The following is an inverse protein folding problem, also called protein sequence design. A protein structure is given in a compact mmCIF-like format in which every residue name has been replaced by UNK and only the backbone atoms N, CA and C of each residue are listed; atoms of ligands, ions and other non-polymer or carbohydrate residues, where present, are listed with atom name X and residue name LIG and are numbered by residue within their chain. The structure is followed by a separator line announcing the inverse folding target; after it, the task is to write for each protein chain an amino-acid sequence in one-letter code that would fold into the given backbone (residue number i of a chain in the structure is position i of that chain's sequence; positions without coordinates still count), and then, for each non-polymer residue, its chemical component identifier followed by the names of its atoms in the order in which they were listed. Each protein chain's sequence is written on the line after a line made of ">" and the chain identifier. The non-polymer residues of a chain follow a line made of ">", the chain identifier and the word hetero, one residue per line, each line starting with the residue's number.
data_IF_094685058114
#
_entry.id   IF_094685058114
#
_cell.length_a   1.000
_cell.length_b   1.000
_cell.length_c   1.000
_cell.angle_alpha   90.00
_cell.angle_beta   90.00
_cell.angle_gamma   90.00
#
_symmetry.space_group_name_H-M   'P 1'
#
loop_
_entity.id
_entity.type
_entity.pdbx_description
1 polymer ?
#
# COMPACT_ATOMS: atom_id res chain seq x y z
N UNK A 1 3.95 11.23 17.81
CA UNK A 1 3.47 11.34 16.64
C UNK A 1 3.62 12.71 16.08
N UNK A 2 4.03 13.69 15.17
CA UNK A 2 4.12 15.04 15.32
C UNK A 2 2.62 15.42 14.76
N UNK A 3 2.87 16.99 14.65
CA UNK A 3 1.80 17.70 14.19
C UNK A 3 1.31 17.72 13.41
N UNK A 4 0.22 17.22 12.01
CA UNK A 4 0.14 17.53 11.28
C UNK A 4 -1.33 18.55 10.98
N UNK A 5 -1.43 18.88 9.21
CA UNK A 5 -2.58 19.65 8.92
C UNK A 5 -3.08 18.27 8.27
N UNK A 6 -4.86 18.20 8.31
CA UNK A 6 -5.96 17.23 7.25
C UNK A 6 -6.76 17.70 6.74
N UNK A 7 -6.80 17.72 5.82
CA UNK A 7 -7.34 17.95 4.53
C UNK A 7 -8.28 16.54 3.86
N UNK A 8 -9.48 16.91 3.95
CA UNK A 8 -10.84 16.07 3.01
C UNK A 8 -10.89 16.29 1.55
N UNK A 9 -10.34 15.37 0.31
CA UNK A 9 -10.45 15.59 -0.63
C UNK A 9 -11.75 15.74 -1.39
N UNK A 10 -12.13 16.17 -2.18
CA UNK A 10 -13.69 16.32 -2.50
C UNK A 10 -13.40 15.41 -3.78
N UNK A 11 -12.25 15.70 -4.68
CA UNK A 11 -12.69 14.60 -5.76
C UNK A 11 -11.00 14.34 -6.12
N UNK A 12 -10.31 13.13 -6.89
CA UNK A 12 -9.62 12.86 -7.44
C UNK A 12 -8.26 13.80 -7.79
N UNK A 13 -8.97 14.93 -8.50
CA UNK A 13 -7.82 15.69 -9.07
C UNK A 13 -7.75 17.19 -8.11
N UNK A 14 -8.56 16.99 -6.88
CA UNK A 14 -8.27 18.13 -5.68
C UNK A 14 -7.06 17.07 -4.98
N UNK A 15 -7.56 15.76 -4.68
CA UNK A 15 -6.71 15.17 -4.02
C UNK A 15 -5.22 14.93 -4.33
N UNK A 16 -5.06 14.94 -5.62
CA UNK A 16 -3.91 14.91 -6.72
C UNK A 16 -3.13 16.47 -6.70
N UNK A 17 -3.77 17.54 -6.62
CA UNK A 17 -3.32 18.76 -6.45
C UNK A 17 -2.56 19.07 -4.88
N UNK A 18 -3.99 18.74 -3.74
CA UNK A 18 -2.97 18.82 -2.47
C UNK A 18 -1.69 17.55 -2.21
N UNK A 19 -1.70 16.51 -2.78
CA UNK A 19 -0.49 15.83 -2.08
C UNK A 19 0.62 16.51 -3.37
N UNK A 20 0.51 17.24 -4.42
CA UNK A 20 1.39 17.76 -5.26
C UNK A 20 1.78 18.56 -4.66
N UNK A 21 1.26 19.59 -4.12
CA UNK A 21 1.32 20.95 -3.30
C UNK A 21 2.48 21.43 -1.93
N UNK A 22 2.60 19.39 -1.40
CA UNK A 22 3.57 19.56 -0.43
C UNK A 22 3.97 18.17 -0.48
N UNK A 23 5.52 17.90 -0.47
CA UNK A 23 6.34 16.97 -0.73
C UNK A 23 6.37 16.48 0.90
N UNK A 24 5.91 16.19 2.21
CA UNK A 24 5.21 15.78 3.08
C UNK A 24 4.05 15.31 3.04
N UNK A 25 3.23 15.53 2.13
CA UNK A 25 2.05 15.52 2.17
C UNK A 25 1.62 14.15 2.15
N UNK A 26 0.66 13.20 2.30
CA UNK A 26 0.37 11.57 2.36
C UNK A 26 -1.32 11.21 2.52
N UNK A 27 -1.26 10.47 1.52
CA UNK A 27 -2.95 10.22 1.25
C UNK A 27 -3.09 9.10 2.35
N UNK A 28 -4.80 9.56 3.18
CA UNK A 28 -5.11 8.50 4.39
C UNK A 28 -6.42 7.80 3.75
N UNK A 29 -5.79 6.56 3.58
CA UNK A 29 -7.16 5.73 3.04
C UNK A 29 -7.54 5.13 5.02
N UNK A 30 -7.64 4.13 5.05
CA UNK A 30 -8.16 3.16 6.00
C UNK A 30 -7.32 3.63 7.50
N UNK A 31 -5.80 3.97 7.51
CA UNK A 31 -4.94 4.35 8.33
C UNK A 31 -4.04 3.37 8.90
N UNK A 32 -4.51 2.04 8.38
CA UNK A 32 -4.12 0.87 9.17
C UNK A 32 -2.71 0.49 9.02
N UNK A 33 -1.80 0.86 8.42
CA UNK A 33 -0.20 1.18 8.09
C UNK A 33 0.00 2.50 8.67
N UNK A 34 -0.39 3.42 7.74
CA UNK A 34 -0.11 4.93 7.84
C UNK A 34 0.13 5.33 9.25
N UNK A 35 -1.03 5.11 9.88
CA UNK A 35 -1.02 5.64 11.16
C UNK A 35 -0.36 5.23 12.19
N UNK A 36 -0.06 3.90 11.94
CA UNK A 36 0.64 3.12 12.69
C UNK A 36 2.39 3.28 12.36
N UNK A 37 3.17 3.67 11.19
CA UNK A 37 3.94 4.39 10.98
C UNK A 37 4.37 6.06 11.57
N UNK A 38 3.33 6.35 11.75
CA UNK A 38 2.85 7.78 12.01
C UNK A 38 3.13 7.69 13.85
N UNK A 39 3.00 6.63 14.31
CA UNK A 39 3.19 6.42 15.89
C UNK A 39 4.16 5.93 16.29
N UNK A 40 5.19 5.62 15.55
CA UNK A 40 6.49 4.79 15.30
C UNK A 40 7.71 5.95 15.29
N UNK A 41 6.86 6.55 14.63
CA UNK A 41 7.59 8.22 13.17
C UNK A 41 8.37 7.69 12.59
N UNK A 42 8.34 6.71 12.18
CA UNK A 42 8.99 6.42 10.67
C UNK A 42 8.36 7.68 9.46
N UNK A 43 7.00 7.48 9.59
CA UNK A 43 6.09 8.48 8.65
C UNK A 43 5.91 9.39 9.48
N UNK A 44 6.11 11.15 8.99
CA UNK A 44 6.23 11.82 9.64
C UNK A 44 5.42 13.05 8.43
N UNK A 45 4.70 13.17 7.85
CA UNK A 45 3.51 13.82 6.77
C UNK A 45 3.38 15.41 7.74
N UNK A 46 3.54 16.40 7.07
CA UNK A 46 3.23 17.30 7.53
C UNK A 46 1.78 17.86 7.41
N UNK A 47 1.14 16.52 6.12
CA UNK A 47 -0.28 17.25 5.73
C UNK A 47 -0.90 15.82 5.50
N UNK A 48 -2.05 15.44 5.97
CA UNK A 48 -2.94 14.35 5.63
C UNK A 48 -3.71 14.64 5.09
N UNK A 49 -3.93 14.08 3.56
CA UNK A 49 -5.43 14.15 2.92
C UNK A 49 -5.93 13.14 2.91
N UNK A 50 -7.48 13.14 3.44
CA UNK A 50 -8.01 12.09 3.51
C UNK A 50 -9.11 11.80 2.30
N UNK A 51 -8.74 10.68 1.71
CA UNK A 51 -9.73 10.28 0.45
C UNK A 51 -10.58 9.38 0.43
N UNK A 52 -10.65 8.99 1.48
CA UNK A 52 -12.06 7.63 1.59
C UNK A 52 -13.40 8.00 1.27
N UNK A 53 -13.66 9.00 1.12
CA UNK A 53 -14.63 9.52 1.07
C UNK A 53 -14.37 9.98 -0.92
N UNK A 54 -13.97 9.23 -1.38
CA UNK A 54 -13.87 9.30 -3.17
C UNK A 54 -14.09 8.71 -3.66
N UNK A 55 -15.71 9.00 -4.82
CA UNK A 55 -15.89 7.91 -5.60
C UNK A 55 -15.35 6.72 -6.31
N UNK A 56 -13.99 6.21 -5.31
CA UNK A 56 -13.70 4.72 -5.54
C UNK A 56 -13.83 4.33 -5.33
N UNK A 57 -14.79 3.60 -4.56
CA UNK A 57 -15.50 2.48 -4.02
C UNK A 57 -16.58 1.35 -4.53
N UNK A 58 -16.22 1.91 -5.91
CA UNK A 58 -16.89 0.34 -6.83
C UNK A 58 -16.35 -0.98 -6.86
N UNK A 59 -16.67 -2.02 -7.27
CA UNK A 59 -16.26 -2.50 -8.14
C UNK A 59 -16.85 -2.75 -9.41
N UNK A 60 -16.02 -3.08 -10.19
CA UNK A 60 -17.57 -2.86 -12.10
C UNK A 60 -16.72 -3.43 -12.73
N UNK A 61 -17.80 -4.35 -13.49
CA UNK A 61 -17.16 -5.14 -14.71
C UNK A 61 -16.62 -4.41 -15.57
N UNK A 62 -15.41 -4.76 -16.17
CA UNK A 62 -15.01 -3.66 -17.69
C UNK A 62 -15.95 -4.94 -18.82
N UNK A 63 -15.47 -3.75 -19.94
CA UNK A 63 -16.11 -4.24 -21.09
C UNK A 63 -14.87 -5.71 -21.67
N UNK A 64 -13.96 -5.67 -21.35
CA UNK A 64 -13.32 -6.84 -22.15
C UNK A 64 -13.35 -8.33 -20.81
N UNK A 65 -14.37 -8.35 -20.19
CA UNK A 65 -14.78 -9.13 -19.29
C UNK A 65 -14.14 -9.37 -17.78
N UNK A 66 -13.32 -8.66 -17.70
CA UNK A 66 -12.40 -8.09 -16.05
C UNK A 66 -13.32 -7.62 -15.12
N UNK A 67 -12.21 -6.77 -13.87
CA UNK A 67 -13.31 -6.16 -13.42
C UNK A 67 -12.20 -4.85 -12.81
N UNK A 68 -12.91 -4.18 -12.79
CA UNK A 68 -12.36 -2.92 -12.41
C UNK A 68 -12.45 -2.65 -10.30
N UNK A 69 -11.63 -2.45 -9.82
CA UNK A 69 -11.77 -2.37 -8.17
C UNK A 69 -11.38 -1.25 -8.15
N UNK A 70 -12.13 -0.02 -7.34
CA UNK A 70 -11.60 1.09 -6.84
C UNK A 70 -10.84 0.89 -5.57
N UNK A 71 -10.09 2.20 -5.59
CA UNK A 71 -9.00 2.33 -4.88
C UNK A 71 -9.44 2.31 -3.19
N UNK A 72 -10.35 3.20 -3.02
CA UNK A 72 -11.03 3.35 -1.71
C UNK A 72 -12.36 2.41 -0.92
N UNK A 73 -12.61 1.05 -2.34
CA UNK A 73 -13.12 -0.06 -1.30
C UNK A 73 -12.61 -0.93 -0.49
N UNK A 74 -13.23 -1.03 0.87
CA UNK A 74 -12.76 -1.58 1.90
C UNK A 74 -12.35 -3.04 1.44
N UNK A 75 -11.27 -3.53 2.46
CA UNK A 75 -10.76 -5.28 2.15
C UNK A 75 -11.50 -6.30 2.29
N UNK A 76 -12.68 -6.08 3.66
CA UNK A 76 -13.72 -6.23 3.79
C UNK A 76 -14.65 -6.71 2.67
N UNK A 77 -15.27 -5.40 1.96
CA UNK A 77 -16.61 -5.48 1.02
C UNK A 77 -15.76 -6.09 -0.53
N UNK A 78 -15.18 -6.18 -0.29
CA UNK A 78 -14.40 -6.73 -1.67
C UNK A 78 -14.12 -8.14 -1.78
N UNK A 79 -14.11 -8.62 -0.21
CA UNK A 79 -13.47 -9.78 -0.22
C UNK A 79 -15.20 -11.00 -0.15
N UNK A 80 -16.07 -10.02 0.65
CA UNK A 80 -17.13 -10.73 0.25
C UNK A 80 -18.42 -10.63 -1.03
N UNK A 81 -17.33 -9.50 -2.41
CA UNK A 81 -18.25 -9.02 -3.38
C UNK A 81 -18.67 -10.28 -4.10
N UNK A 82 -20.01 -10.49 -4.53
CA UNK A 82 -20.34 -11.79 -5.21
C UNK A 82 -19.34 -11.97 -6.87
N UNK A 83 -19.21 -10.44 -7.38
CA UNK A 83 -18.21 -11.53 -8.63
C UNK A 83 -16.68 -11.83 -7.80
N UNK A 84 -16.10 -11.16 -6.95
CA UNK A 84 -14.68 -11.36 -6.72
C UNK A 84 -14.92 -12.68 -6.00
N UNK A 85 -15.97 -13.33 -5.32
CA UNK A 85 -16.27 -14.68 -4.80
C UNK A 85 -16.44 -15.73 -5.86
N UNK A 86 -16.71 -15.32 -7.15
CA UNK A 86 -17.42 -16.11 -8.46
C UNK A 86 -15.65 -16.50 -8.85
N UNK A 87 -15.26 -15.37 -9.75
CA UNK A 87 -14.64 -15.61 -10.45
C UNK A 87 -13.22 -15.48 -10.63
N UNK A 88 -13.02 -14.73 -8.97
CA UNK A 88 -11.56 -14.59 -8.20
C UNK A 88 -11.59 -14.68 -7.00
N UNK A 89 -11.69 -16.31 -6.85
CA UNK A 89 -11.83 -16.86 -5.33
C UNK A 89 -10.64 -16.87 -4.92
N UNK A 90 -9.08 -17.27 -5.48
CA UNK A 90 -8.13 -16.64 -4.78
C UNK A 90 -7.90 -15.19 -4.20
N UNK A 91 -8.51 -14.22 -5.02
CA UNK A 91 -8.54 -12.83 -4.29
C UNK A 91 -9.32 -12.82 -2.88
N UNK A 92 -10.53 -13.28 -2.76
CA UNK A 92 -11.33 -13.64 -1.59
C UNK A 92 -10.28 -14.03 -0.86
N UNK A 93 -9.90 -15.24 -1.02
CA UNK A 93 -8.79 -16.21 0.16
C UNK A 93 -7.62 -15.31 0.75
N UNK A 94 -6.72 -14.52 -0.64
CA UNK A 94 -5.96 -13.64 0.20
C UNK A 94 -6.44 -12.52 0.92
N UNK A 95 -7.61 -11.68 0.89
CA UNK A 95 -8.29 -11.12 1.86
C UNK A 95 -8.72 -11.94 3.63
N UNK A 96 -9.02 -12.74 3.34
CA UNK A 96 -9.94 -13.37 4.04
C UNK A 96 -8.42 -13.90 5.02
N UNK A 97 -7.54 -14.13 4.87
CA UNK A 97 -6.28 -14.63 5.11
C UNK A 97 -5.68 -13.62 6.17
N UNK A 98 -5.24 -12.52 5.07
CA UNK A 98 -4.72 -11.63 5.66
C UNK A 98 -5.26 -10.38 7.25
N UNK A 99 -4.89 -10.23 7.99
CA UNK A 99 -4.98 -9.66 9.51
C UNK A 99 -6.43 -9.69 10.12
N UNK A 100 -7.10 -9.03 10.75
CA UNK A 100 -8.16 -9.03 11.87
C UNK A 100 -9.47 -8.52 10.68
N UNK A 101 -11.30 -9.04 11.38
CA UNK A 101 -12.18 -8.44 10.64
C UNK A 101 -12.04 -6.96 11.15
N UNK A 102 -11.48 -6.32 12.15
CA UNK A 102 -11.50 -4.82 12.46
C UNK A 102 -10.56 -4.14 10.97
N UNK A 103 -9.22 -4.57 11.32
CA UNK A 103 -8.48 -4.46 9.95
C UNK A 103 -9.04 -4.30 8.74
N UNK A 104 -9.50 -5.43 8.30
CA UNK A 104 -10.11 -5.52 6.93
C UNK A 104 -11.28 -4.38 6.66
N UNK A 105 -12.23 -4.07 7.63
CA UNK A 105 -13.22 -3.46 7.46
C UNK A 105 -12.87 -1.80 7.44
N UNK A 106 -11.68 -1.69 7.57
CA UNK A 106 -10.59 -0.33 7.69
C UNK A 106 -9.77 0.01 6.61
N UNK A 107 -9.41 -1.18 6.22
CA UNK A 107 -8.30 -0.95 5.34
C UNK A 107 -8.68 -1.51 4.02
N UNK A 108 -8.04 -0.04 2.70
CA UNK A 108 -8.84 0.19 1.53
C UNK A 108 -8.07 -0.71 0.38
N UNK A 109 -8.28 -0.41 -0.79
CA UNK A 109 -6.90 -1.74 -1.58
C UNK A 109 -6.03 -1.09 -2.21
N UNK A 110 -6.44 0.68 -2.42
CA UNK A 110 -5.16 1.18 -2.45
C UNK A 110 -4.13 0.89 -1.44
N UNK A 111 -4.81 0.87 0.20
CA UNK A 111 -3.93 1.88 0.98
C UNK A 111 -3.09 -0.13 1.20
N UNK A 112 -3.67 -1.02 1.21
CA UNK A 112 -3.34 -2.87 1.00
C UNK A 112 -2.00 -2.57 0.37
N UNK A 113 -2.15 -2.49 -1.14
CA UNK A 113 -1.22 -2.44 -2.39
C UNK A 113 0.06 -1.57 -1.86
N UNK A 114 -0.03 -0.07 -1.13
CA UNK A 114 0.79 0.44 -1.03
C UNK A 114 1.60 -0.04 0.76
N UNK A 115 1.00 -0.90 1.81
CA UNK A 115 1.28 -0.78 2.67
C UNK A 115 2.99 -1.30 2.96
N UNK A 116 3.84 -0.75 3.90
CA UNK A 116 4.93 -0.65 4.33
C UNK A 116 5.46 -2.40 4.99
N UNK A 117 6.84 -2.62 4.87
CA UNK A 117 7.41 -3.63 5.54
C UNK A 117 7.13 -3.80 6.52
N UNK A 118 7.21 -5.33 7.29
CA UNK A 118 7.54 -5.65 9.01
C UNK A 118 8.37 -5.46 9.40
N UNK A 119 9.45 -5.30 8.93
CA UNK A 119 11.31 -5.85 8.69
C UNK A 119 10.98 -4.80 10.77
N UNK A 120 11.62 -5.64 11.58
CA UNK A 120 11.72 -5.12 13.25
C UNK A 120 12.82 -3.86 12.92
N UNK A 121 13.90 -4.00 11.89
CA UNK A 121 14.64 -3.06 12.34
C UNK A 121 14.18 -1.95 11.63
N UNK A 122 13.18 -1.76 10.33
CA UNK A 122 12.48 -0.72 9.61
C UNK A 122 11.46 0.13 10.78
N UNK A 123 10.88 -0.75 11.53
CA UNK A 123 10.33 0.08 12.10
C UNK A 123 10.79 0.39 13.59
N UNK A 124 11.80 0.14 14.40
CA UNK A 124 13.20 0.81 15.23
C UNK A 124 13.62 1.74 14.77
N UNK A 125 12.98 2.87 14.99
CA UNK A 125 14.02 4.35 14.77
C UNK A 125 15.68 4.38 15.41
N UNK A 126 15.91 3.42 16.13
CA UNK A 126 17.64 3.27 16.59
C UNK A 126 18.52 2.23 15.72
N UNK A 127 17.49 1.58 14.56
CA UNK A 127 18.31 0.44 14.21
C UNK A 127 18.78 1.20 12.90
N UNK A 128 19.93 1.27 12.06
CA UNK A 128 20.37 1.52 10.95
C UNK A 128 19.35 0.55 9.93
N UNK A 129 18.67 1.54 8.75
CA UNK A 129 18.20 0.56 7.91
C UNK A 129 18.23 1.79 6.67
N UNK A 130 18.24 1.22 5.84
CA UNK A 130 18.76 1.73 4.09
C UNK A 130 17.32 2.30 3.86
N UNK A 131 16.13 1.51 3.74
CA UNK A 131 15.19 1.73 3.53
C UNK A 131 14.24 3.16 3.98
N UNK A 132 14.71 3.45 5.29
CA UNK A 132 14.15 4.46 6.08
C UNK A 132 15.32 5.72 5.59
N UNK A 133 16.75 5.52 5.73
CA UNK A 133 17.84 6.19 5.32
C UNK A 133 18.90 5.39 4.46
N UNK A 134 18.91 5.97 2.97
CA UNK A 134 19.91 5.30 2.68
C UNK A 134 21.29 5.45 2.78
N UNK A 135 22.09 4.37 2.54
CA UNK A 135 23.65 4.55 3.16
C UNK A 135 23.44 4.01 4.28
N UNK A 136 22.51 4.01 5.28
CA UNK A 136 22.71 3.27 6.93
C UNK A 136 22.99 2.58 7.23
N UNK A 137 22.62 1.10 6.07
CA UNK A 137 22.97 -0.42 5.99
C UNK A 137 21.23 -0.63 6.47
N UNK A 138 21.87 -2.36 6.26
CA UNK A 138 20.78 -3.23 6.17
C UNK A 138 21.10 -4.50 7.39
N UNK A 139 20.92 -4.02 8.88
CA UNK A 139 20.91 -5.30 9.75
C UNK A 139 20.62 -6.24 9.83
N UNK A 140 19.29 -6.54 8.82
CA UNK A 140 18.72 -7.99 8.74
C UNK A 140 19.46 -8.50 7.60
N UNK A 141 20.76 -8.25 6.62
CA UNK A 141 21.35 -9.15 6.10
C UNK A 141 22.11 -10.36 6.70
N UNK A 142 22.45 -9.59 7.66
CA UNK A 142 23.48 -10.33 8.85
C UNK A 142 22.93 -10.59 10.19
N UNK A 143 21.65 -10.11 10.40
CA UNK A 143 20.79 -10.15 12.09
C UNK A 143 19.98 -11.11 11.99
N UNK A 144 18.88 -10.80 12.43
CA UNK A 144 17.96 -11.56 12.97
C UNK A 144 17.04 -11.35 11.15
N UNK A 145 16.74 -12.37 10.86
CA UNK A 145 16.13 -12.40 9.43
C UNK A 145 15.16 -13.58 9.19
N UNK A 146 14.67 -14.31 10.08
CA UNK A 146 13.58 -15.38 9.81
C UNK A 146 12.79 -14.75 9.13
N UNK A 147 11.70 -13.36 8.76
CA UNK A 147 10.55 -12.95 8.11
C UNK A 147 11.25 -12.07 7.01
N UNK A 148 12.18 -12.34 6.62
CA UNK A 148 13.29 -11.85 5.65
C UNK A 148 13.11 -12.48 3.99
N UNK A 149 12.97 -11.76 2.90
CA UNK A 149 13.42 -12.17 1.76
C UNK A 149 14.15 -13.19 1.32
N UNK A 150 13.61 -14.37 0.45
CA UNK A 150 15.52 -15.39 -0.22
C UNK A 150 14.92 -14.69 -1.24
N UNK A 151 13.87 -14.64 -2.05
CA UNK A 151 14.09 -13.78 -3.59
C UNK A 151 14.16 -12.53 -3.56
N UNK A 152 15.01 -12.04 -4.71
CA UNK A 152 14.36 -10.77 -4.82
C UNK A 152 15.31 -9.97 -4.33
N UNK A 153 15.48 -10.27 -2.83
CA UNK A 153 16.65 -9.11 -2.32
C UNK A 153 18.23 -8.88 -2.57
N UNK A 154 18.81 -8.07 -2.01
CA UNK A 154 20.29 -7.46 -2.05
C UNK A 154 20.54 -6.95 -0.61
N UNK A 155 21.56 -6.83 -1.18
CA UNK A 155 23.01 -6.29 0.40
C UNK A 155 22.58 -4.92 0.89
N UNK A 156 21.64 -4.03 0.35
CA UNK A 156 21.01 -3.14 0.68
C UNK A 156 19.65 -3.39 1.51
N UNK A 157 19.03 -4.56 1.22
CA UNK A 157 17.70 -4.68 1.42
C UNK A 157 17.35 -5.97 1.87
N UNK A 158 16.47 -6.66 2.74
CA UNK A 158 15.96 -8.00 2.28
C UNK A 158 14.45 -8.42 3.03
N UNK A 159 13.83 -7.01 2.92
CA UNK A 159 12.72 -6.72 3.51
C UNK A 159 11.52 -7.44 2.53
N UNK A 160 10.54 -7.88 3.21
CA UNK A 160 9.41 -8.60 2.20
C UNK A 160 8.09 -7.12 1.93
N UNK A 161 7.82 -7.55 0.77
CA UNK A 161 6.31 -6.96 1.18
C UNK A 161 4.93 -7.96 1.68
N UNK A 162 4.50 -7.40 2.72
CA UNK A 162 3.79 -7.42 3.28
C UNK A 162 1.86 -8.17 2.90
N UNK A 163 1.95 -8.17 1.60
CA UNK A 163 0.16 -8.37 1.38
C UNK A 163 -0.21 -9.06 0.47
N UNK A 164 -0.87 -9.81 1.31
CA UNK A 164 -1.71 -11.08 0.95
C UNK A 164 -2.00 -11.08 -0.46
N UNK A 165 -3.18 -9.59 -0.36
CA UNK A 165 -4.16 -9.47 -1.67
C UNK A 165 -3.20 -8.67 -2.89
N UNK A 166 -1.96 -8.07 -3.05
CA UNK A 166 -0.90 -8.00 -3.47
C UNK A 166 -0.23 -9.16 -4.50
N UNK A 167 0.11 -10.07 -3.66
CA UNK A 167 0.25 -11.87 -4.22
C UNK A 167 -0.72 -11.86 -5.46
N UNK A 168 -2.01 -12.04 -4.72
CA UNK A 168 -3.39 -12.82 -5.66
C UNK A 168 -3.57 -11.40 -6.81
N UNK A 169 -3.46 -10.53 -6.62
CA UNK A 169 -3.68 -9.69 -7.69
C UNK A 169 -2.48 -9.56 -8.76
N UNK A 170 -0.94 -10.17 -8.44
CA UNK A 170 -0.06 -10.14 -8.94
C UNK A 170 -0.45 -11.97 -9.94
N UNK A 171 -1.08 -12.84 -9.37
CA UNK A 171 -1.40 -13.80 -9.69
C UNK A 171 -2.48 -13.71 -11.27
N UNK A 172 -3.40 -12.89 -11.12
CA UNK A 172 -4.17 -12.63 -12.03
C UNK A 172 -3.60 -11.21 -13.33
N UNK A 173 -2.47 -11.09 -13.19
CA UNK A 173 -1.85 -10.01 -13.55
C UNK A 173 -2.82 -8.54 -13.86
N UNK A 174 -3.03 -7.90 -12.55
CA UNK A 174 -3.61 -7.18 -12.26
C UNK A 174 -2.91 -5.76 -13.08
N UNK A 175 -3.31 -5.01 -13.15
CA UNK A 175 -3.19 -3.36 -14.11
C UNK A 175 -3.96 -2.17 -13.01
N UNK A 176 -3.26 -1.69 -12.53
CA UNK A 176 -2.64 -0.25 -11.01
C UNK A 176 -3.31 0.84 -12.04
N UNK A 177 -4.19 1.21 -11.79
CA UNK A 177 -5.13 2.58 -12.83
C UNK A 177 -4.29 3.87 -11.55
N UNK A 178 -3.85 4.54 -12.36
CA UNK A 178 -3.81 5.97 -11.20
C UNK A 178 -3.67 7.07 -11.53
N UNK A 179 -3.88 8.02 -11.00
CA UNK A 179 -3.86 9.62 -11.58
C UNK A 179 -2.99 10.40 -10.67
N UNK A 180 -2.16 11.34 -11.94
CA UNK A 180 -1.30 11.90 -11.05
C UNK A 180 -0.97 13.47 -11.74
N UNK A 181 -0.43 14.52 -11.34
CA UNK A 181 -0.37 16.12 -11.88
C UNK A 181 -0.27 15.67 -13.65
N UNK A 182 0.36 14.71 -14.06
CA UNK A 182 1.10 14.99 -15.54
C UNK A 182 -0.45 14.48 -16.44
N UNK A 183 -1.42 13.71 -15.78
CA UNK A 183 -2.24 12.93 -15.86
C UNK A 183 -2.75 11.35 -15.57
N UNK A 184 -4.05 10.61 -15.91
CA UNK A 184 -4.06 9.62 -15.87
C UNK A 184 -2.75 8.44 -16.25
N UNK A 185 -2.57 6.91 -15.45
CA UNK A 185 -1.88 5.90 -16.48
C UNK A 185 -2.34 4.62 -15.50
N UNK A 186 -1.48 3.68 -16.51
CA UNK A 186 -1.85 2.61 -15.92
C UNK A 186 -0.13 2.02 -15.98
N UNK A 187 -0.10 0.67 -14.95
CA UNK A 187 1.08 -0.21 -14.69
C UNK A 187 0.93 -1.31 -14.66
N UNK A 188 1.45 -2.23 -14.87
CA UNK A 188 1.08 -4.36 -14.70
C UNK A 188 1.45 -4.12 -13.14
N UNK A 189 1.19 -4.85 -12.28
CA UNK A 189 1.22 -4.77 -10.83
C UNK A 189 2.80 -5.73 -10.68
N UNK A 190 3.29 -6.30 -11.56
CA UNK A 190 4.41 -7.10 -11.78
C UNK A 190 5.99 -5.40 -11.95
N UNK A 191 5.78 -4.60 -12.12
CA UNK A 191 6.18 -3.38 -12.53
C UNK A 191 5.87 -2.03 -11.45
N UNK A 192 4.53 -2.73 -10.97
CA UNK A 192 4.43 -1.30 -9.94
C UNK A 192 4.87 -1.56 -8.68
N UNK A 193 5.63 -2.60 -7.95
CA UNK A 193 6.49 -2.84 -7.01
C UNK A 193 8.01 -3.23 -7.67
N UNK A 194 9.07 -2.13 -7.49
CA UNK A 194 10.22 -1.74 -8.01
C UNK A 194 11.13 -2.45 -6.91
N UNK A 195 12.18 -3.03 -7.77
CA UNK A 195 13.26 -4.18 -7.54
C UNK A 195 14.01 -3.56 -6.53
N UNK A 196 14.48 -4.23 -5.37
CA UNK A 196 15.68 -3.79 -4.47
C UNK A 196 16.83 -3.48 -4.44
N UNK A 197 17.08 -2.03 -5.40
CA UNK A 197 18.36 -1.92 -5.44
C UNK A 197 19.07 -1.00 -4.94
N UNK A 198 20.25 0.00 -4.97
CA UNK A 198 20.77 0.72 -4.05
C UNK A 198 20.38 1.14 -2.83
N UNK A 199 19.00 1.64 -3.66
CA UNK A 199 18.17 2.65 -1.98
C UNK A 199 17.31 2.22 -2.33
N UNK A 200 16.34 0.89 -1.57
CA UNK A 200 15.66 0.24 -1.23
C UNK A 200 14.69 1.47 -0.28
#
# INVERSE_FOLDING_TARGET
>A
MREFGYQRAHDVTGAVSLLAADPDARYLGGGTNLVDLMKTGVERPALLVDVRELPLDRVEPTADGGLRIGATVTNSDLAVHPEVRRNYPALTQALLAGASGQLRNMATVGGNLLQRTRCGYFTDLSQPCNKRAPGTGCPAVAGEHHNHAVLGASDHCVAVHPSDMGVALTAFDAVVSYESADGPGEVPISDFYLPVGDTP
#
